data_IF_100067839172
#
_entry.id   IF_100067839172
#
_cell.length_a   1.000
_cell.length_b   1.000
_cell.length_c   1.000
_cell.angle_alpha   90.00
_cell.angle_beta   90.00
_cell.angle_gamma   90.00
#
_symmetry.space_group_name_H-M   'P 1'
#
loop_
_entity.id
_entity.type
_entity.pdbx_description
1 polymer ?
#
# COMPACT_ATOMS: atom_id res chain seq x y z
N UNK A 1 -42.95 -1.40 -16.58
CA UNK A 1 -42.67 -0.97 -15.64
C UNK A 1 -41.77 -1.48 -14.25
N UNK A 2 -41.98 -2.64 -14.77
CA UNK A 2 -40.66 -4.13 -13.98
C UNK A 2 -39.61 -4.14 -14.11
N UNK A 3 -39.78 -4.12 -15.71
CA UNK A 3 -38.51 -3.99 -16.51
C UNK A 3 -37.86 -3.18 -16.43
N UNK A 4 -38.27 -1.42 -16.17
CA UNK A 4 -37.52 -0.77 -16.09
C UNK A 4 -36.75 0.08 -15.39
N UNK A 5 -37.64 -0.42 -14.08
CA UNK A 5 -36.75 -0.60 -12.69
C UNK A 5 -35.36 -2.33 -12.28
N UNK A 6 -35.91 -2.91 -13.38
CA UNK A 6 -34.64 -3.67 -13.42
C UNK A 6 -33.40 -3.35 -14.07
N UNK A 7 -33.60 -2.38 -15.01
CA UNK A 7 -32.50 -1.77 -15.50
C UNK A 7 -32.06 -0.50 -14.92
N UNK A 8 -32.60 0.49 -13.91
CA UNK A 8 -32.41 1.13 -12.97
C UNK A 8 -31.47 0.41 -11.99
N UNK A 9 -31.68 -0.97 -11.55
CA UNK A 9 -30.88 -1.42 -10.65
C UNK A 9 -29.54 -1.72 -11.07
N UNK A 10 -29.62 -2.15 -12.14
CA UNK A 10 -28.30 -2.48 -13.20
C UNK A 10 -27.25 -1.59 -13.23
N UNK A 11 -27.87 -0.23 -13.46
CA UNK A 11 -27.12 1.09 -13.85
C UNK A 11 -26.58 1.38 -12.42
N UNK A 12 -27.25 1.10 -11.25
CA UNK A 12 -26.59 1.35 -9.97
C UNK A 12 -26.02 0.45 -9.62
N UNK A 13 -25.66 -1.03 -9.78
CA UNK A 13 -24.78 -2.30 -9.96
C UNK A 13 -23.49 -2.39 -10.71
N UNK A 14 -23.06 -1.05 -11.60
CA UNK A 14 -21.55 -0.89 -12.46
C UNK A 14 -21.53 -0.13 -10.77
N UNK A 15 -20.65 -1.03 -9.63
CA UNK A 15 -19.58 -0.39 -8.94
C UNK A 15 -18.27 0.19 -9.78
N UNK A 16 -17.78 1.90 -9.69
CA UNK A 16 -17.09 1.96 -10.46
C UNK A 16 -15.98 0.91 -10.28
N UNK A 17 -15.39 0.04 -11.36
CA UNK A 17 -14.32 -0.11 -11.25
C UNK A 17 -13.04 0.81 -11.93
N UNK A 18 -13.04 1.45 -10.47
CA UNK A 18 -11.75 2.44 -10.34
C UNK A 18 -10.84 1.19 -10.16
N UNK A 19 -10.26 0.59 -10.84
CA UNK A 19 -9.32 0.14 -11.08
C UNK A 19 -8.00 1.57 -10.54
N UNK A 20 -7.57 1.17 -8.81
CA UNK A 20 -6.85 1.96 -8.71
C UNK A 20 -5.49 2.35 -9.37
N UNK A 21 -5.84 3.18 -9.97
CA UNK A 21 -5.00 3.74 -11.22
C UNK A 21 -3.69 3.66 -10.61
N UNK A 22 -2.44 3.16 -11.45
CA UNK A 22 -1.46 2.80 -10.70
C UNK A 22 -0.55 4.41 -10.63
N UNK A 23 -0.76 5.66 -9.72
CA UNK A 23 -0.71 6.75 -9.88
C UNK A 23 0.55 6.91 -8.66
N UNK A 24 2.10 6.96 -9.26
CA UNK A 24 3.14 7.24 -8.44
C UNK A 24 2.74 7.65 -7.04
N UNK A 25 2.72 7.50 -6.04
CA UNK A 25 2.94 7.82 -5.01
C UNK A 25 3.28 9.83 -4.61
N UNK A 26 1.88 10.58 -4.56
CA UNK A 26 2.72 11.77 -4.73
C UNK A 26 3.19 12.57 -3.49
N UNK A 27 4.03 13.65 -3.24
CA UNK A 27 4.37 14.17 -2.25
C UNK A 27 2.74 14.74 -1.65
N UNK A 28 2.74 14.86 -0.08
CA UNK A 28 1.61 15.43 0.17
C UNK A 28 0.15 14.61 0.61
N UNK A 29 0.14 13.57 -0.47
CA UNK A 29 -0.70 12.60 -0.39
C UNK A 29 -1.24 11.65 0.69
N UNK A 30 -2.44 11.52 0.88
CA UNK A 30 -2.51 10.08 1.81
C UNK A 30 -1.75 8.89 0.87
N UNK A 31 -1.11 8.46 1.90
CA UNK A 31 -0.34 6.89 1.42
C UNK A 31 -1.43 5.90 0.96
N UNK A 32 -1.05 5.46 -0.47
CA UNK A 32 -2.30 3.84 -0.13
C UNK A 32 -2.31 3.10 0.84
N UNK A 33 -3.43 2.30 1.07
CA UNK A 33 -3.23 1.35 1.88
C UNK A 33 -2.64 0.01 1.30
N UNK A 34 -1.77 -0.78 2.11
CA UNK A 34 -1.06 -2.03 1.95
C UNK A 34 -1.47 -2.76 3.06
N UNK A 35 -1.77 -4.00 2.54
CA UNK A 35 -1.24 -5.11 3.53
C UNK A 35 -0.73 -6.36 2.92
N UNK A 36 0.47 -7.05 3.59
CA UNK A 36 1.62 -7.90 3.36
C UNK A 36 2.08 -8.82 4.57
N UNK A 37 2.16 -9.35 4.40
CA UNK A 37 3.57 -10.14 5.18
C UNK A 37 4.28 -10.19 5.59
N UNK A 38 5.04 -10.10 6.83
CA UNK A 38 6.20 -9.91 7.16
C UNK A 38 6.71 -11.03 7.40
N UNK A 39 8.55 -11.01 7.72
CA UNK A 39 9.23 -12.16 8.06
C UNK A 39 8.76 -13.20 8.23
N UNK A 40 7.54 -13.44 9.69
CA UNK A 40 7.42 -14.18 10.19
C UNK A 40 5.51 -14.69 10.10
N UNK A 41 5.04 -14.49 8.91
CA UNK A 41 3.91 -14.55 8.54
C UNK A 41 2.63 -13.77 8.53
N UNK A 42 3.23 -12.56 9.91
CA UNK A 42 1.87 -11.80 10.23
C UNK A 42 1.72 -10.71 9.16
N UNK A 43 0.04 -10.62 8.99
CA UNK A 43 -0.08 -9.65 8.49
C UNK A 43 0.00 -8.05 9.16
N UNK A 44 0.65 -7.31 8.20
CA UNK A 44 0.71 -5.83 8.18
C UNK A 44 0.03 -5.10 7.28
N UNK A 45 -0.59 -4.09 7.90
CA UNK A 45 -1.04 -3.11 7.03
C UNK A 45 -0.95 -1.38 7.67
N UNK A 46 -0.98 -0.82 6.84
CA UNK A 46 -0.96 0.79 7.19
C UNK A 46 -1.27 1.09 8.10
N UNK A 47 -2.76 1.12 8.97
CA UNK A 47 -3.57 1.54 9.63
C UNK A 47 -3.33 0.76 10.88
N UNK A 48 -2.18 0.17 11.05
CA UNK A 48 -1.32 -0.42 12.27
C UNK A 48 -0.34 0.35 12.97
N UNK A 49 -0.07 1.56 12.00
CA UNK A 49 1.26 2.24 12.35
C UNK A 49 0.47 3.90 12.09
N UNK A 50 -0.38 4.24 12.66
CA UNK A 50 -1.38 5.20 12.64
C UNK A 50 -0.51 6.03 13.92
N UNK A 51 0.01 7.38 13.08
CA UNK A 51 0.44 7.95 14.45
C UNK A 51 2.03 7.85 14.59
N UNK A 52 2.71 6.76 13.97
CA UNK A 52 4.40 6.95 13.72
C UNK A 52 4.81 7.25 12.48
N UNK A 53 5.81 7.65 12.55
CA UNK A 53 6.08 7.63 10.82
C UNK A 53 6.72 6.02 10.68
N UNK A 54 6.39 6.27 9.09
CA UNK A 54 6.60 4.87 8.57
C UNK A 54 7.62 4.96 7.19
N UNK A 55 8.38 4.27 6.98
CA UNK A 55 9.59 4.08 5.98
C UNK A 55 8.91 2.98 5.14
N UNK A 56 8.93 3.03 4.09
CA UNK A 56 8.34 2.02 3.33
C UNK A 56 9.47 1.76 2.13
N UNK A 57 10.56 0.95 1.76
CA UNK A 57 11.68 0.69 1.63
C UNK A 57 11.54 -0.56 0.06
N UNK A 58 11.45 -0.28 -1.22
CA UNK A 58 11.59 -1.35 -1.94
C UNK A 58 13.02 -1.34 -2.35
N UNK A 59 13.27 -3.12 -2.53
CA UNK A 59 14.73 -3.52 -3.24
C UNK A 59 14.27 -4.72 -4.18
N UNK A 60 15.02 -5.01 -4.87
CA UNK A 60 15.28 -6.14 -6.00
C UNK A 60 15.39 -7.15 -5.53
N UNK A 61 16.04 -7.54 -4.25
CA UNK A 61 16.56 -8.50 -3.67
C UNK A 61 17.45 -8.68 -2.77
N UNK A 62 16.57 -9.49 -1.42
CA UNK A 62 17.60 -9.31 -0.38
C UNK A 62 19.09 -9.97 -0.21
N UNK A 63 19.69 -9.65 0.89
CA UNK A 63 21.10 -10.48 1.46
C UNK A 63 22.35 -10.08 0.07
N UNK A 64 21.78 -8.96 -0.86
CA UNK A 64 22.82 -8.34 -1.37
C UNK A 64 23.91 -7.36 -0.93
N UNK A 65 24.46 -7.69 -0.98
CA UNK A 65 25.83 -6.62 0.03
C UNK A 65 25.71 -5.08 -0.50
N UNK A 66 25.22 -4.39 -1.72
CA UNK A 66 24.32 -3.08 -1.34
C UNK A 66 23.28 -3.10 -0.88
N UNK A 67 22.62 -3.76 -0.82
CA UNK A 67 20.98 -3.31 0.16
C UNK A 67 21.43 -3.99 1.63
N UNK A 68 22.26 -4.36 1.87
CA UNK A 68 22.97 -5.10 3.44
C UNK A 68 23.50 -3.63 3.82
N UNK A 69 24.52 -2.95 2.83
CA UNK A 69 25.14 -1.82 3.36
C UNK A 69 24.90 -0.71 4.02
N UNK A 70 23.42 -0.55 2.59
CA UNK A 70 22.68 0.36 2.57
C UNK A 70 21.51 0.88 3.76
N UNK A 71 20.94 -0.45 4.01
CA UNK A 71 19.87 -0.69 5.18
C UNK A 71 21.02 -0.57 6.51
N UNK A 72 21.78 -1.04 6.66
CA UNK A 72 22.75 -0.47 7.73
C UNK A 72 22.92 0.98 8.29
N UNK A 73 23.67 1.59 6.76
CA UNK A 73 23.91 2.81 7.39
C UNK A 73 22.42 3.99 7.97
N UNK A 74 21.66 3.28 6.60
CA UNK A 74 20.24 4.01 7.04
C UNK A 74 19.67 3.33 8.76
N UNK A 75 20.05 2.55 9.05
CA UNK A 75 19.68 2.29 10.40
C UNK A 75 20.88 2.75 11.58
N UNK A 76 21.76 3.25 11.11
CA UNK A 76 22.79 3.58 11.98
C UNK A 76 22.49 4.89 12.56
N UNK A 77 21.76 5.91 11.14
CA UNK A 77 21.94 7.06 10.86
C UNK A 77 20.53 7.49 11.27
N UNK A 78 19.39 6.48 11.74
CA UNK A 78 18.70 7.25 12.20
C UNK A 78 17.44 6.22 13.15
N UNK A 79 18.27 5.49 14.00
CA UNK A 79 18.17 4.87 14.76
C UNK A 79 17.87 5.91 16.46
N UNK A 80 16.60 6.49 16.58
CA UNK A 80 16.92 7.35 17.82
C UNK A 80 16.39 6.27 18.77
#
# INVERSE_FOLDING_TARGET
MRRLLIMLFALCLLPTLAAAAETMPQVGQMAPGFKLEDQHGHWKSLDQYRGQWLVLYFYVKDFTPGCTTELRNYRDDYAA
#
